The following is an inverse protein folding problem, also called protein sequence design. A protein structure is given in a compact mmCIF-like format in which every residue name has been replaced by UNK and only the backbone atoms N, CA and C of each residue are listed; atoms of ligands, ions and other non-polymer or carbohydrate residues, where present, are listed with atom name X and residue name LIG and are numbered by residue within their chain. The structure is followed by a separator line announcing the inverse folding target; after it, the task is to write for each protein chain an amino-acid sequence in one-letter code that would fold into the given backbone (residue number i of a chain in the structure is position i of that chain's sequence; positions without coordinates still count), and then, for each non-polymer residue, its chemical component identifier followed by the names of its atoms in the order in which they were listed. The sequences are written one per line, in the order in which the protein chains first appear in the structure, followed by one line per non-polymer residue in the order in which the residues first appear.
data_IF_187495499901
#
_entry.id   IF_187495499901
#
_cell.length_a   1.000
_cell.length_b   1.000
_cell.length_c   1.000
_cell.angle_alpha   90.00
_cell.angle_beta   90.00
_cell.angle_gamma   90.00
#
_symmetry.space_group_name_H-M   'P 1'
#
loop_
_entity.id
_entity.type
_entity.pdbx_description
1 polymer ?
#
# COMPACT_ATOMS: atom_id res chain seq x y z
N UNK A 1 -29.59 -49.71 -61.17
CA UNK A 1 -28.11 -50.01 -62.03
C UNK A 1 -27.30 -47.67 -61.17
N UNK A 2 -26.13 -48.37 -61.28
CA UNK A 2 -24.93 -47.38 -60.65
C UNK A 2 -24.91 -46.13 -60.36
N UNK A 3 -24.53 -45.42 -59.54
CA UNK A 3 -22.94 -45.87 -58.73
C UNK A 3 -22.95 -45.50 -57.44
N UNK A 4 -22.73 -46.16 -56.49
CA UNK A 4 -21.17 -46.03 -55.90
C UNK A 4 -20.38 -44.66 -55.30
N UNK A 5 -20.20 -44.61 -54.45
CA UNK A 5 -18.76 -44.22 -53.75
C UNK A 5 -19.25 -42.84 -53.03
N UNK A 6 -19.18 -42.36 -51.67
CA UNK A 6 -17.84 -42.68 -51.04
C UNK A 6 -18.68 -42.83 -49.76
N UNK A 7 -17.67 -42.87 -47.97
CA UNK A 7 -18.09 -42.97 -47.02
C UNK A 7 -16.89 -42.51 -46.10
N UNK A 8 -17.07 -41.55 -45.46
CA UNK A 8 -15.49 -41.07 -44.54
C UNK A 8 -16.22 -40.68 -43.33
N UNK A 9 -15.78 -41.48 -42.35
CA UNK A 9 -16.48 -40.67 -40.99
C UNK A 9 -15.13 -40.12 -40.08
N UNK A 10 -15.33 -38.91 -39.78
CA UNK A 10 -14.86 -37.66 -39.23
C UNK A 10 -15.09 -38.38 -37.51
N UNK A 11 -14.22 -39.00 -36.87
CA UNK A 11 -14.88 -39.24 -35.51
C UNK A 11 -14.07 -38.15 -34.63
N UNK A 12 -14.71 -37.11 -33.91
CA UNK A 12 -14.61 -36.08 -33.08
C UNK A 12 -13.80 -36.91 -31.75
N UNK A 13 -12.26 -36.62 -32.19
CA UNK A 13 -11.19 -36.60 -30.96
C UNK A 13 -11.43 -35.50 -29.90
N UNK A 14 -12.07 -35.63 -28.99
CA UNK A 14 -12.36 -34.53 -27.70
C UNK A 14 -10.85 -34.87 -27.10
N UNK A 15 -10.23 -33.75 -27.85
CA UNK A 15 -8.96 -33.48 -27.37
C UNK A 15 -8.86 -32.21 -25.93
N UNK A 16 -9.74 -32.87 -25.13
CA UNK A 16 -9.71 -31.78 -23.90
C UNK A 16 -7.94 -31.89 -23.56
N UNK A 17 -7.46 -30.94 -24.38
CA UNK A 17 -5.92 -30.36 -23.87
C UNK A 17 -6.54 -29.59 -22.97
N UNK A 18 -6.08 -30.15 -21.38
CA UNK A 18 -5.94 -29.14 -20.22
C UNK A 18 -5.15 -28.19 -20.24
N UNK A 19 -4.85 -26.78 -21.06
CA UNK A 19 -4.14 -25.80 -21.27
C UNK A 19 -3.92 -25.06 -19.46
N UNK A 20 -3.33 -25.98 -18.81
CA UNK A 20 -2.73 -25.23 -17.76
C UNK A 20 -1.94 -24.19 -18.17
N UNK A 21 -2.54 -23.04 -18.01
CA UNK A 21 -2.06 -21.47 -18.28
C UNK A 21 -1.06 -21.43 -17.22
N UNK A 22 0.47 -21.75 -17.74
CA UNK A 22 1.60 -21.43 -16.39
C UNK A 22 2.02 -20.06 -16.97
N UNK A 23 1.11 -19.32 -15.91
CA UNK A 23 1.15 -17.87 -16.00
C UNK A 23 2.45 -17.41 -15.82
N UNK A 24 3.11 -17.17 -16.25
CA UNK A 24 3.91 -16.55 -17.12
C UNK A 24 4.10 -15.12 -15.51
N UNK A 25 5.22 -15.14 -14.80
CA UNK A 25 5.30 -14.69 -13.76
C UNK A 25 5.68 -13.15 -13.54
N UNK A 26 5.00 -12.33 -14.61
CA UNK A 26 5.81 -11.09 -15.19
C UNK A 26 5.59 -10.33 -13.75
N UNK A 27 7.03 -9.78 -13.26
CA UNK A 27 6.97 -8.87 -12.45
C UNK A 27 6.29 -7.18 -12.70
N UNK A 28 5.24 -6.93 -12.65
CA UNK A 28 4.32 -5.58 -13.37
C UNK A 28 2.79 -5.50 -12.69
N UNK A 29 2.95 -6.09 -11.13
CA UNK A 29 1.77 -6.36 -10.75
C UNK A 29 1.80 -4.86 -9.46
N UNK A 30 0.79 -4.11 -9.03
CA UNK A 30 0.63 -2.93 -8.37
C UNK A 30 0.47 -4.10 -6.83
N UNK A 31 1.58 -2.98 -6.38
CA UNK A 31 1.56 -3.76 -4.99
C UNK A 31 1.42 -3.05 -3.56
N UNK A 32 1.02 -1.15 -3.86
CA UNK A 32 0.30 -0.99 -2.67
C UNK A 32 -0.97 -1.75 -2.28
N UNK A 33 -2.03 -1.73 -3.55
CA UNK A 33 -3.53 -2.33 -3.25
C UNK A 33 -3.83 -3.32 -2.43
N UNK A 34 -2.09 -4.40 -1.83
CA UNK A 34 -2.19 -5.86 -1.29
C UNK A 34 -1.44 -5.21 0.19
N UNK A 35 -0.79 -4.12 0.27
CA UNK A 35 -0.52 -3.39 1.25
C UNK A 35 -1.62 -2.72 2.38
N UNK A 36 -1.94 -3.60 3.71
CA UNK A 36 -2.74 -2.98 4.71
C UNK A 36 -2.74 -1.29 5.19
N UNK A 37 -3.31 -1.25 5.39
CA UNK A 37 -3.27 0.70 5.64
C UNK A 37 -2.22 0.81 6.83
N UNK A 38 -2.77 -0.20 8.13
CA UNK A 38 -0.96 0.09 9.06
C UNK A 38 0.24 -0.07 9.01
N UNK A 39 0.25 -0.11 7.58
CA UNK A 39 1.88 -0.64 7.10
C UNK A 39 2.37 0.45 5.99
N UNK A 40 1.37 1.36 5.96
CA UNK A 40 1.41 2.60 4.97
C UNK A 40 1.86 4.19 6.09
N UNK A 41 2.85 4.26 6.01
CA UNK A 41 3.03 5.26 7.22
C UNK A 41 3.97 6.26 6.42
N UNK A 42 3.88 7.66 7.09
CA UNK A 42 4.53 8.82 6.74
C UNK A 42 5.38 9.34 8.21
N UNK A 43 6.47 10.07 7.68
CA UNK A 43 6.83 11.11 8.84
C UNK A 43 5.79 12.17 9.42
N UNK A 44 4.79 12.95 8.86
CA UNK A 44 4.26 13.67 9.05
C UNK A 44 3.18 13.64 8.25
N UNK A 45 2.14 14.22 8.20
CA UNK A 45 0.67 14.89 7.71
C UNK A 45 0.34 16.64 8.18
N UNK A 46 -0.37 17.10 6.61
CA UNK A 46 -0.99 18.31 7.08
C UNK A 46 -2.44 17.80 8.05
N UNK A 47 -3.18 17.25 7.60
CA UNK A 47 -4.68 16.78 8.15
C UNK A 47 -4.68 15.29 7.78
N UNK A 48 -6.03 14.60 8.66
CA UNK A 48 -6.48 13.23 8.84
C UNK A 48 -7.04 12.73 6.76
N UNK A 49 -7.15 13.52 6.15
CA UNK A 49 -7.30 13.66 5.16
C UNK A 49 -6.54 13.73 3.96
N UNK A 50 -5.48 13.76 4.74
CA UNK A 50 -4.12 14.25 3.87
C UNK A 50 -3.10 13.35 4.70
N UNK A 51 -3.46 11.77 5.14
CA UNK A 51 -2.84 10.90 5.78
C UNK A 51 -2.18 9.93 5.00
N UNK A 52 -1.37 8.85 5.05
CA UNK A 52 -1.08 8.80 4.38
C UNK A 52 -1.18 6.64 3.90
N UNK A 53 -2.58 6.94 4.26
CA UNK A 53 -3.94 5.47 3.29
C UNK A 53 -4.23 6.57 2.26
N UNK A 54 -4.08 8.09 2.31
CA UNK A 54 -4.45 8.49 0.78
C UNK A 54 -3.55 8.82 -0.60
N UNK A 55 -2.50 8.34 0.17
CA UNK A 55 -1.81 8.15 -0.78
C UNK A 55 -1.87 7.06 -1.81
N UNK A 56 -2.83 6.38 -1.91
CA UNK A 56 -2.93 5.65 -2.64
C UNK A 56 -3.17 5.99 -4.26
N UNK A 57 -3.08 5.77 -5.14
CA UNK A 57 -3.34 5.98 -6.65
C UNK A 57 -5.06 6.33 -7.05
N UNK A 58 -5.86 5.11 -6.63
CA UNK A 58 -6.97 5.41 -6.34
C UNK A 58 -7.79 6.47 -4.98
N UNK A 59 -7.24 7.15 -4.50
CA UNK A 59 -7.72 8.38 -3.72
C UNK A 59 -8.66 9.53 -4.29
N UNK A 60 -9.21 10.37 -3.45
CA UNK A 60 -9.80 11.41 -4.07
C UNK A 60 -8.66 12.74 -3.57
N UNK A 61 -8.09 12.49 -2.30
CA UNK A 61 -6.84 13.45 -1.69
C UNK A 61 -5.67 12.79 -2.24
N UNK A 62 -5.06 12.99 -1.93
CA UNK A 62 -3.38 12.71 -1.63
C UNK A 62 -2.91 12.66 -0.12
N UNK A 63 -1.82 11.86 -0.05
CA UNK A 63 -0.59 11.93 1.47
C UNK A 63 -0.06 13.38 1.08
N UNK A 64 0.01 14.39 1.93
CA UNK A 64 0.53 16.14 2.15
C UNK A 64 1.35 15.34 3.88
N UNK A 65 2.63 15.85 3.34
CA UNK A 65 3.36 16.57 5.08
C UNK A 65 2.41 17.55 5.68
N UNK A 66 3.14 17.63 6.59
CA UNK A 66 3.00 19.23 7.75
C UNK A 66 4.12 19.90 7.11
N UNK A 67 3.57 20.81 6.75
CA UNK A 67 4.66 22.30 6.08
C UNK A 67 5.91 22.12 6.84
N UNK A 68 5.99 22.14 8.35
CA UNK A 68 6.94 22.12 9.23
C UNK A 68 7.75 20.64 9.03
N UNK A 69 7.45 20.09 8.22
CA UNK A 69 8.49 18.81 7.96
C UNK A 69 9.76 19.00 7.05
N UNK A 70 10.93 19.32 7.02
CA UNK A 70 11.57 19.83 6.43
C UNK A 70 12.27 18.47 5.56
N UNK A 71 11.91 17.13 5.86
CA UNK A 71 12.41 16.01 5.50
C UNK A 71 11.47 15.22 5.59
N UNK A 72 10.31 15.17 4.54
CA UNK A 72 9.07 14.44 4.38
C UNK A 72 9.27 13.43 3.90
N UNK A 73 8.92 11.87 4.68
CA UNK A 73 8.86 10.79 3.71
C UNK A 73 7.33 10.39 3.92
N UNK A 74 7.53 8.98 3.03
CA UNK A 74 5.90 7.98 3.24
C UNK A 74 6.80 6.48 2.97
N UNK A 75 6.21 5.83 3.64
CA UNK A 75 7.23 4.39 3.91
C UNK A 75 5.75 3.19 3.39
N UNK A 76 6.36 2.24 2.75
CA UNK A 76 5.71 0.94 2.69
C UNK A 76 6.26 0.31 3.44
N UNK A 77 5.85 -0.73 4.10
CA UNK A 77 6.28 -2.06 4.90
C UNK A 77 5.59 -3.10 4.53
N UNK A 78 5.91 -4.12 3.19
CA UNK A 78 5.60 -5.08 2.55
C UNK A 78 5.20 -6.46 3.63
N UNK A 79 5.55 -6.73 4.57
CA UNK A 79 5.89 -7.63 5.32
C UNK A 79 6.39 -8.84 5.00
N UNK A 80 7.22 -9.05 3.37
CA UNK A 80 7.06 -9.98 3.09
C UNK A 80 8.49 -9.19 2.11
N UNK A 81 9.36 -9.99 1.46
CA UNK A 81 10.34 -9.64 0.59
C UNK A 81 9.38 -9.39 -0.80
N UNK A 82 9.57 -8.30 -1.59
CA UNK A 82 9.05 -8.35 -2.87
C UNK A 82 10.39 -7.47 -3.46
N UNK A 83 10.56 -7.53 -4.89
CA UNK A 83 10.73 -7.43 -5.88
C UNK A 83 9.97 -5.59 -6.40
N UNK A 84 10.54 -4.69 -6.24
CA UNK A 84 10.25 -3.25 -6.98
C UNK A 84 10.51 -2.84 -8.26
N UNK A 85 10.05 -2.85 -9.53
CA UNK A 85 10.83 -2.80 -10.35
C UNK A 85 10.37 -1.28 -11.15
N UNK A 86 9.38 -0.57 -10.63
CA UNK A 86 8.99 0.72 -11.23
C UNK A 86 8.21 1.38 -9.90
N UNK A 87 7.64 2.86 -9.69
CA UNK A 87 6.98 3.89 -9.34
C UNK A 87 6.35 4.22 -10.01
N UNK A 88 5.05 4.07 -9.51
CA UNK A 88 4.00 5.36 -10.49
C UNK A 88 3.01 5.88 -9.74
N UNK A 89 3.35 7.46 -10.07
CA UNK A 89 2.80 8.56 -9.37
C UNK A 89 1.77 10.01 -9.88
N UNK A 90 0.99 10.27 -8.95
CA UNK A 90 0.16 11.42 -9.71
C UNK A 90 -0.19 12.16 -8.48
N UNK A 91 -0.35 13.75 -9.02
CA UNK A 91 -0.11 14.68 -7.75
C UNK A 91 -1.97 14.19 -7.06
N UNK A 92 -2.52 15.35 -6.51
CA UNK A 92 -3.92 15.41 -5.51
C UNK A 92 -4.82 15.17 -7.12
N UNK A 93 -5.92 15.15 -6.09
CA UNK A 93 -7.38 15.19 -6.74
C UNK A 93 -8.30 16.46 -6.25
N UNK A 94 -7.62 17.10 -5.82
CA UNK A 94 -8.43 18.25 -5.23
C UNK A 94 -8.70 18.95 -6.56
N UNK A 95 -9.85 19.73 -6.62
CA UNK A 95 -10.48 20.91 -7.69
C UNK A 95 -9.80 22.28 -7.50
N UNK A 96 -9.73 22.54 -6.09
CA UNK A 96 -9.24 24.03 -5.57
C UNK A 96 -7.83 24.17 -5.81
N UNK A 97 -6.82 23.00 -5.39
CA UNK A 97 -5.81 23.21 -4.77
C UNK A 97 -5.15 22.05 -5.92
N UNK A 98 -4.13 22.67 -7.20
CA UNK A 98 -3.25 22.01 -7.82
C UNK A 98 -1.88 21.33 -6.85
N UNK A 99 -1.49 20.52 -6.64
CA UNK A 99 -1.06 20.27 -6.28
C UNK A 99 0.07 18.95 -6.41
N UNK A 100 0.92 18.83 -6.75
CA UNK A 100 1.96 17.31 -6.80
C UNK A 100 3.26 17.81 -6.45
N UNK A 101 4.09 16.52 -6.82
CA UNK A 101 5.18 16.40 -6.31
C UNK A 101 6.15 16.55 -7.60
N UNK A 102 7.11 17.40 -7.73
CA UNK A 102 7.91 17.52 -9.18
C UNK A 102 8.92 16.49 -8.84
N UNK A 103 9.49 16.26 -7.76
CA UNK A 103 10.51 14.71 -7.91
C UNK A 103 10.98 14.77 -6.47
N UNK A 104 11.37 13.16 -6.33
CA UNK A 104 11.57 12.21 -5.51
C UNK A 104 12.81 12.04 -5.18
N UNK A 105 13.28 11.24 -3.78
CA UNK A 105 14.69 10.22 -3.77
C UNK A 105 13.38 9.28 -3.54
N UNK A 106 14.23 8.01 -3.69
CA UNK A 106 13.61 6.73 -3.36
C UNK A 106 14.98 5.75 -2.26
N UNK A 107 14.44 5.25 -1.22
CA UNK A 107 15.24 4.79 -0.47
C UNK A 107 14.43 3.04 0.09
N UNK A 108 15.11 2.10 -0.17
CA UNK A 108 14.88 0.93 0.30
C UNK A 108 15.75 0.35 1.77
N UNK A 109 15.20 -0.31 3.07
CA UNK A 109 15.86 -1.21 3.33
C UNK A 109 16.38 -2.36 3.27
N UNK A 110 18.06 -1.95 3.15
CA UNK A 110 18.88 -3.23 2.86
C UNK A 110 19.45 -3.68 4.51
N UNK A 111 19.27 -4.86 4.76
CA UNK A 111 19.61 -5.29 6.43
C UNK A 111 18.64 -4.53 7.24
N UNK A 112 19.86 -3.65 8.19
CA UNK A 112 18.88 -2.44 8.91
C UNK A 112 19.54 -1.23 8.46
N UNK A 113 20.08 -0.90 7.05
CA UNK A 113 20.55 0.52 6.53
C UNK A 113 19.26 0.54 5.63
N UNK A 114 19.26 1.86 5.56
CA UNK A 114 18.63 2.47 4.63
C UNK A 114 19.08 3.58 3.32
N UNK A 115 19.53 2.49 1.97
CA UNK A 115 19.83 2.70 1.06
C UNK A 115 19.22 3.55 -0.23
N UNK A 116 19.48 3.76 -0.75
CA UNK A 116 18.75 5.13 -2.04
C UNK A 116 19.04 4.04 -3.34
N UNK A 117 18.12 3.91 -3.72
CA UNK A 117 17.95 3.64 -5.23
C UNK A 117 19.23 4.73 -5.87
N UNK A 118 19.77 4.17 -7.47
CA UNK A 118 20.59 4.87 -7.59
C UNK A 118 20.00 5.24 -8.73
N UNK A 119 19.83 7.00 -9.10
CA UNK A 119 18.95 7.21 -10.29
C UNK A 119 20.15 8.22 -10.71
N UNK A 120 20.16 8.80 -11.81
CA UNK A 120 21.29 9.68 -12.01
C UNK A 120 22.18 10.35 -11.31
N UNK A 121 22.79 11.15 -11.54
CA UNK A 121 23.93 11.50 -10.26
C UNK A 121 23.51 12.16 -8.49
N UNK A 122 22.29 12.62 -9.07
CA UNK A 122 21.25 12.78 -7.20
C UNK A 122 20.52 11.83 -6.54
N UNK A 123 20.12 10.47 -7.09
CA UNK A 123 19.49 9.80 -6.88
C UNK A 123 18.05 10.05 -7.02
N UNK A 124 17.80 11.00 -7.75
CA UNK A 124 16.18 11.79 -7.81
C UNK A 124 15.51 11.60 -9.23
N UNK A 125 14.29 11.46 -9.14
CA UNK A 125 13.88 10.73 -10.23
C UNK A 125 12.65 11.79 -10.36
N UNK A 126 12.59 12.25 -11.84
CA UNK A 126 11.34 13.64 -12.31
C UNK A 126 10.17 12.62 -12.06
N UNK A 127 9.09 13.46 -10.92
CA UNK A 127 7.66 13.27 -11.11
C UNK A 127 6.91 13.27 -11.36
N UNK A 128 5.69 14.60 -10.96
CA UNK A 128 4.91 15.10 -11.97
C UNK A 128 4.70 16.44 -12.53
N UNK A 129 4.07 16.65 -13.60
CA UNK A 129 3.76 18.08 -14.14
C UNK A 129 2.45 18.70 -14.13
N UNK A 130 1.33 18.17 -13.22
CA UNK A 130 0.14 18.33 -13.23
C UNK A 130 -0.22 17.68 -11.76
N UNK A 131 -1.64 17.57 -11.82
CA UNK A 131 -2.75 16.31 -10.58
C UNK A 131 -2.92 15.29 -11.45
N UNK A 132 -3.04 14.90 -13.02
CA UNK A 132 -3.91 13.46 -12.82
C UNK A 132 -2.72 12.99 -13.95
N UNK A 133 -1.77 13.16 -14.38
CA UNK A 133 -1.46 11.96 -15.02
C UNK A 133 0.04 11.45 -14.59
N UNK A 134 -0.42 10.01 -14.88
CA UNK A 134 0.18 9.02 -14.19
C UNK A 134 1.42 9.26 -15.09
N UNK A 135 2.51 9.53 -13.69
CA UNK A 135 3.68 9.23 -14.60
C UNK A 135 4.81 7.89 -13.77
N UNK A 136 5.56 7.01 -14.60
CA UNK A 136 5.61 5.54 -13.96
C UNK A 136 7.61 6.27 -14.25
N UNK A 137 8.02 5.62 -13.34
CA UNK A 137 9.43 5.53 -12.88
C UNK A 137 9.97 4.75 -13.32
N UNK A 138 10.62 3.88 -13.73
CA UNK A 138 11.22 2.46 -14.20
C UNK A 138 12.40 2.95 -13.01
N UNK A 139 12.63 1.88 -12.04
CA UNK A 139 14.35 1.42 -11.28
C UNK A 139 14.97 1.24 -11.85
N UNK A 140 16.36 1.21 -12.14
CA UNK A 140 17.37 0.98 -12.98
C UNK A 140 18.08 -0.15 -12.97
N UNK A 141 17.76 -0.46 -11.56
CA UNK A 141 17.97 -2.48 -11.34
C UNK A 141 16.48 -2.68 -10.79
N UNK A 142 15.67 -3.70 -10.54
CA UNK A 142 14.69 -4.31 -9.51
C UNK A 142 15.40 -4.58 -8.15
N UNK A 143 14.44 -3.82 -7.02
CA UNK A 143 14.70 -3.81 -5.96
C UNK A 143 14.18 -4.95 -4.96
N UNK A 144 15.28 -5.70 -4.52
CA UNK A 144 13.72 -6.54 -3.83
C UNK A 144 14.35 -5.95 -2.23
N UNK A 145 13.23 -5.82 -1.58
CA UNK A 145 13.04 -4.95 0.19
C UNK A 145 12.32 -5.28 0.35
N UNK A 146 11.94 -5.01 1.72
CA UNK A 146 10.81 -5.09 2.62
C UNK A 146 10.05 -3.62 3.23
N UNK A 147 10.86 -3.01 3.14
CA UNK A 147 10.19 -1.77 2.98
C UNK A 147 11.00 -0.26 2.30
N UNK A 148 10.22 0.17 1.52
CA UNK A 148 10.62 1.26 0.79
C UNK A 148 10.04 2.31 1.48
N UNK A 149 10.34 3.86 1.02
CA UNK A 149 10.41 5.27 1.20
C UNK A 149 10.37 6.12 -0.09
N UNK A 150 9.56 7.06 -0.03
CA UNK A 150 9.72 7.92 -1.11
C UNK A 150 9.95 8.99 -0.23
N UNK A 151 10.87 10.05 -0.94
CA UNK A 151 11.13 11.31 -0.21
C UNK A 151 10.93 12.68 -1.40
N UNK A 152 9.37 13.31 -1.12
CA UNK A 152 9.89 14.34 -2.17
C UNK A 152 10.94 15.51 -1.54
N UNK A 153 11.41 15.77 -3.03
CA UNK A 153 11.94 16.88 -2.82
C UNK A 153 11.88 17.92 -3.14
N UNK A 154 11.50 18.77 -4.49
CA UNK A 154 10.60 19.59 -5.28
C UNK A 154 8.84 19.15 -5.49
N UNK A 155 8.52 20.62 -5.19
CA UNK A 155 7.07 20.27 -4.82
C UNK A 155 6.24 21.65 -6.12
N UNK A 156 5.29 21.57 -6.87
CA UNK A 156 4.48 22.44 -6.99
C UNK A 156 3.39 22.89 -5.73
N UNK A 157 2.99 24.09 -5.31
CA UNK A 157 2.38 24.20 -4.00
C UNK A 157 2.91 23.42 -3.14
N UNK A 158 2.13 22.51 -2.72
CA UNK A 158 2.78 21.50 -1.36
C UNK A 158 2.83 19.99 -2.31
N UNK A 159 4.12 19.31 -1.38
CA UNK A 159 4.31 18.36 -1.51
C UNK A 159 3.00 16.86 -1.38
N UNK A 160 2.26 17.24 -2.13
CA UNK A 160 1.13 16.49 -2.21
C UNK A 160 1.12 15.37 -3.05
N UNK A 161 1.70 13.87 -3.02
CA UNK A 161 0.89 12.73 -3.67
C UNK A 161 0.36 11.28 -3.71
N UNK A 162 0.07 10.68 -4.84
CA UNK A 162 -0.78 9.26 -4.82
C UNK A 162 0.37 8.54 -5.43
N UNK A 163 0.86 7.64 -5.42
CA UNK A 163 1.38 6.56 -5.55
C UNK A 163 1.11 4.86 -5.72
N UNK A 164 1.98 4.36 -6.68
CA UNK A 164 2.15 2.82 -6.28
C UNK A 164 3.55 2.22 -6.90
N UNK A 165 3.29 1.04 -6.48
CA UNK A 165 4.91 0.71 -6.54
C UNK A 165 4.08 -0.53 -7.41
N UNK A 166 4.88 -1.02 -8.84
CA UNK A 166 4.77 -2.37 -9.34
C UNK A 166 6.39 -3.07 -9.12
N UNK A 167 5.63 -4.39 -8.96
CA UNK A 167 6.79 -5.54 -9.06
C UNK A 167 5.97 -6.76 -8.77
N UNK A 168 6.76 -7.64 -7.82
CA UNK A 168 6.19 -8.99 -7.70
C UNK A 168 6.48 -9.39 -6.38
N UNK A 169 6.27 -10.34 -5.90
CA UNK A 169 6.69 -11.56 -4.60
C UNK A 169 8.02 -11.85 -5.02
N UNK A 170 9.04 -11.51 -4.51
CA UNK A 170 10.40 -12.18 -4.37
C UNK A 170 10.55 -13.89 -4.43
N UNK A 171 10.94 -14.21 -5.22
CA UNK A 171 11.02 -15.62 -5.51
C UNK A 171 12.04 -16.14 -4.91
N UNK A 172 11.85 -17.22 -3.26
CA UNK A 172 12.92 -17.75 -2.93
C UNK A 172 13.10 -18.62 -3.25
N UNK A 173 14.71 -18.57 -4.15
CA UNK A 173 15.17 -19.96 -4.37
C UNK A 173 15.63 -20.60 -3.22
N UNK A 174 14.48 -21.23 -2.49
CA UNK A 174 15.22 -22.25 -1.52
C UNK A 174 15.89 -23.56 -2.02
N UNK A 175 17.54 -22.92 -2.58
CA UNK A 175 18.13 -24.25 -2.88
C UNK A 175 17.95 -25.24 -1.57
N UNK A 176 16.78 -26.71 -2.31
CA UNK A 176 16.83 -27.45 -1.89
C UNK A 176 18.12 -28.49 -1.55
N UNK A 177 18.80 -28.63 -0.62
CA UNK A 177 19.97 -29.52 -0.94
C UNK A 177 19.32 -30.91 -1.03
N UNK A 178 19.04 -31.58 -2.42
CA UNK A 178 18.26 -32.98 -2.31
C UNK A 178 19.78 -33.50 -2.30
N UNK A 179 19.90 -34.23 -0.98
CA UNK A 179 21.02 -35.46 -0.76
C UNK A 179 21.03 -36.17 -1.50
N UNK A 180 21.47 -36.27 -3.04
CA UNK A 180 21.67 -37.42 -4.19
C UNK A 180 22.70 -37.96 -3.63
N UNK A 181 22.60 -38.99 -2.89
CA UNK A 181 24.03 -40.09 -3.10
C UNK A 181 25.41 -39.60 -4.02
N UNK A 182 26.33 -39.88 -3.11
CA UNK A 182 27.61 -39.19 -4.16
C UNK A 182 27.86 -40.57 -5.59
N UNK A 183 27.97 -39.81 -6.44
CA UNK A 183 28.42 -40.44 -7.58
C UNK A 183 29.83 -41.15 -7.26
N UNK A 184 30.24 -42.12 -7.85
CA UNK A 184 31.43 -43.17 -6.90
C UNK A 184 32.85 -42.45 -8.15
N UNK A 185 33.56 -42.25 -8.06
CA UNK A 185 35.35 -42.61 -8.30
C UNK A 185 35.85 -41.89 -9.55
N UNK A 186 37.01 -40.60 -9.23
CA UNK A 186 38.24 -40.89 -10.22
C UNK A 186 39.01 -40.76 -8.76
N UNK A 187 40.35 -41.86 -8.56
CA UNK A 187 41.47 -41.11 -8.29
C UNK A 187 42.52 -40.31 -9.32
N UNK A 188 43.12 -39.41 -9.11
CA UNK A 188 44.16 -39.14 -9.22
C UNK A 188 45.34 -38.02 -8.48
N UNK A 189 45.69 -38.80 -8.03
CA UNK A 189 46.76 -39.14 -7.21
C UNK A 189 48.24 -37.66 -7.86
N UNK A 190 48.34 -36.77 -7.23
CA UNK A 190 49.90 -35.97 -6.88
C UNK A 190 49.99 -35.70 -5.50
N UNK A 191 51.69 -35.36 -5.44
CA UNK A 191 52.35 -35.70 -4.04
C UNK A 191 52.84 -34.45 -3.41
N UNK A 192 52.31 -33.90 -2.39
CA UNK A 192 53.52 -33.44 -1.25
C UNK A 192 53.02 -31.74 -1.98
N UNK A 193 53.81 -30.89 -0.67
CA UNK A 193 54.24 -30.67 0.59
C UNK A 193 53.75 -29.94 1.45
N UNK A 194 53.79 -30.69 2.50
CA UNK A 194 54.08 -30.29 3.97
C UNK A 194 54.35 -28.48 4.44
N UNK A 195 53.96 -27.67 4.98
CA UNK A 195 54.78 -26.93 6.31
C UNK A 195 53.81 -26.20 6.66
N UNK A 196 53.18 -26.19 8.12
CA UNK A 196 52.96 -25.01 9.14
C UNK A 196 54.20 -25.69 10.03
N UNK A 197 54.83 -24.75 10.77
CA UNK A 197 53.56 -23.38 11.67
C UNK A 197 54.29 -22.09 11.56
N UNK A 198 53.80 -21.08 11.85
CA UNK A 198 54.07 -20.24 13.16
C UNK A 198 52.92 -19.46 14.18
N UNK A 199 53.71 -19.43 15.01
CA UNK A 199 52.63 -19.18 16.19
C UNK A 199 53.13 -17.05 16.39
N UNK A 200 51.78 -16.53 16.69
CA UNK A 200 52.30 -14.89 17.22
C UNK A 200 51.16 -14.97 18.21
N UNK A 201 51.85 -14.67 19.47
CA UNK A 201 51.22 -13.98 20.22
C UNK A 201 51.27 -12.25 20.38
N UNK A 202 49.94 -11.83 20.53
CA UNK A 202 49.71 -10.34 20.77
C UNK A 202 49.21 -10.24 21.97
N UNK A 203 49.78 -9.31 22.47
CA UNK A 203 49.75 -8.72 24.30
C UNK A 203 48.43 -8.38 24.51
N UNK A 204 47.53 -8.43 25.76
CA UNK A 204 46.56 -8.24 26.45
C UNK A 204 47.11 -6.89 26.77
N UNK A 205 46.00 -5.93 26.62
CA UNK A 205 45.45 -5.10 27.49
C UNK A 205 44.13 -4.87 27.96
N UNK A 206 43.86 -4.72 28.98
CA UNK A 206 42.31 -4.62 29.43
C UNK A 206 42.32 -3.18 29.99
N UNK A 207 41.87 -2.49 29.68
CA UNK A 207 41.42 -0.98 30.22
C UNK A 207 39.52 -0.80 29.66
N UNK A 208 39.01 -1.82 30.12
CA UNK A 208 37.72 -2.19 30.49
C UNK A 208 37.48 -1.53 31.65
N UNK A 209 36.61 -0.26 31.51
CA UNK A 209 35.57 0.43 32.89
C UNK A 209 34.83 -0.41 33.53
N UNK A 210 34.80 -1.07 34.62
CA UNK A 210 33.87 -1.81 35.20
C UNK A 210 32.80 -1.01 35.80
N UNK A 211 31.73 -0.37 35.45
CA UNK A 211 30.32 0.12 35.49
C UNK A 211 29.90 -1.68 36.72
N UNK A 212 29.72 -0.60 37.69
CA UNK A 212 28.89 -1.19 38.75
C UNK A 212 27.11 -1.46 38.46
N UNK A 213 26.67 -2.22 38.08
CA UNK A 213 25.21 -1.89 38.14
C UNK A 213 24.99 -2.66 39.73
N UNK A 214 24.73 -1.70 40.53
CA UNK A 214 23.56 -1.92 41.63
C UNK A 214 22.05 -2.69 41.09
N UNK A 215 21.94 -3.94 41.35
CA UNK A 215 20.64 -4.70 41.20
C UNK A 215 19.97 -4.38 42.23
N UNK A 216 19.03 -3.18 42.35
CA UNK A 216 18.41 -2.71 42.87
C UNK A 216 17.09 -4.35 43.02
N UNK A 217 17.27 -4.99 44.28
CA UNK A 217 16.28 -5.33 44.42
C UNK A 217 14.79 -4.94 44.58
N UNK A 218 14.39 -5.05 43.29
CA UNK A 218 12.56 -4.77 43.19
C UNK A 218 12.09 -6.01 44.32
N UNK A 219 11.51 -5.89 45.38
CA UNK A 219 10.60 -6.46 45.94
C UNK A 219 9.84 -7.15 44.67
N UNK A 220 9.52 -8.50 45.88
CA UNK A 220 8.30 -9.09 44.46
C UNK A 220 6.90 -8.21 44.18
N UNK A 221 6.21 -7.60 43.37
CA UNK A 221 5.22 -6.49 43.37
C UNK A 221 4.05 -7.79 43.93
N UNK A 222 3.09 -7.04 44.56
CA UNK A 222 2.30 -8.02 45.57
C UNK A 222 0.99 -7.67 44.12
N UNK A 223 0.25 -8.53 44.30
CA UNK A 223 -1.09 -8.82 43.40
C UNK A 223 -2.21 -7.80 43.78
N UNK A 224 -1.87 -6.88 45.07
CA UNK A 224 -2.72 -6.43 45.43
C UNK A 224 -1.90 -4.59 44.64
N UNK A 225 -0.73 -4.07 45.32
CA UNK A 225 0.15 -3.27 43.99
C UNK A 225 -0.13 -3.46 43.09
N UNK A 226 -0.48 -4.42 42.01
CA UNK A 226 -0.43 -4.44 40.58
C UNK A 226 -1.79 -4.20 40.29
N UNK A 227 -3.18 -4.26 40.71
CA UNK A 227 -4.32 -4.30 40.98
C UNK A 227 -4.39 -2.68 41.43
N UNK A 228 -4.06 -2.14 42.17
CA UNK A 228 -3.75 -0.53 42.02
C UNK A 228 -3.56 0.22 41.09
N UNK A 229 -1.86 0.04 40.84
CA UNK A 229 -1.52 0.46 39.25
C UNK A 229 -1.88 0.05 38.02
N UNK A 230 -2.78 -0.89 37.51
CA UNK A 230 -3.90 -1.31 37.00
C UNK A 230 -5.01 -0.43 36.49
N UNK A 231 -5.88 0.06 38.30
CA UNK A 231 -6.69 0.76 38.34
C UNK A 231 -6.53 2.39 37.98
N UNK A 232 -5.29 2.83 38.39
CA UNK A 232 -4.78 3.74 38.32
C UNK A 232 -4.11 4.43 36.67
N UNK A 233 -4.03 3.36 36.00
CA UNK A 233 -3.83 3.25 34.54
C UNK A 233 -5.14 2.83 33.98
N UNK A 234 -5.97 2.72 34.11
CA UNK A 234 -7.50 2.54 33.53
C UNK A 234 -8.00 3.80 34.34
N UNK A 235 -8.05 4.23 35.01
CA UNK A 235 -8.62 5.68 35.56
C UNK A 235 -7.80 6.88 34.44
N UNK A 236 -6.69 6.85 34.08
CA UNK A 236 -5.84 7.68 33.67
C UNK A 236 -6.17 7.53 32.03
N UNK A 237 -7.07 6.38 31.70
CA UNK A 237 -7.04 6.71 30.42
C UNK A 237 -8.38 6.83 29.77
N UNK A 238 -9.70 6.51 31.12
CA UNK A 238 -11.00 6.58 30.80
C UNK A 238 -11.44 8.05 30.91
N UNK A 239 -11.41 8.67 29.32
CA UNK A 239 -11.88 10.09 29.36
C UNK A 239 -13.49 9.91 29.18
N UNK A 240 -14.27 10.76 29.98
CA UNK A 240 -15.00 11.23 30.49
C UNK A 240 -15.94 11.49 28.93
N UNK A 241 -17.06 11.16 28.46
CA UNK A 241 -18.00 10.78 27.04
C UNK A 241 -17.94 12.83 27.15
N UNK A 242 -18.43 13.39 28.13
CA UNK A 242 -19.00 14.96 28.30
C UNK A 242 -17.94 15.89 27.77
N UNK A 243 -16.41 15.09 28.27
CA UNK A 243 -15.21 16.21 27.86
C UNK A 243 -14.43 15.83 26.91
N UNK A 244 -15.07 14.95 25.62
CA UNK A 244 -14.85 14.73 24.34
C UNK A 244 -14.91 15.56 23.34
N UNK A 245 -14.29 15.78 22.93
CA UNK A 245 -14.27 17.18 21.93
C UNK A 245 -15.44 16.98 20.67
N UNK A 246 -15.68 15.74 20.28
CA UNK A 246 -16.60 15.06 19.64
C UNK A 246 -18.27 15.61 20.55
N UNK A 247 -18.44 15.25 21.22
CA UNK A 247 -19.35 15.81 22.32
C UNK A 247 -19.73 17.20 22.26
N UNK A 248 -18.73 17.78 22.56
CA UNK A 248 -18.50 19.26 22.36
C UNK A 248 -19.22 19.56 21.06
N UNK A 249 -18.39 19.35 20.35
CA UNK A 249 -18.64 20.01 18.58
C UNK A 249 -20.35 19.36 18.75
N UNK A 250 -20.59 18.51 18.78
CA UNK A 250 -21.85 18.15 18.60
C UNK A 250 -23.13 19.25 19.56
N UNK A 251 -22.34 19.52 20.69
CA UNK A 251 -23.44 21.09 21.00
C UNK A 251 -23.22 22.32 20.63
N UNK A 252 -21.66 22.25 19.68
CA UNK A 252 -21.68 23.90 19.23
C UNK A 252 -21.95 23.72 17.57
N UNK A 253 -22.56 22.90 17.22
CA UNK A 253 -22.92 23.17 15.66
C UNK A 253 -24.53 23.94 16.24
N UNK A 254 -24.77 24.86 15.23
CA UNK A 254 -25.21 25.77 15.48
C UNK A 254 -26.67 25.40 14.87
N UNK A 255 -27.83 25.72 15.32
CA UNK A 255 -29.19 24.90 14.88
C UNK A 255 -29.34 26.27 13.97
N UNK A 256 -29.22 26.80 13.03
CA UNK A 256 -29.07 27.96 11.98
C UNK A 256 -30.26 27.91 11.68
N UNK A 257 -31.48 28.53 11.71
CA UNK A 257 -32.80 28.62 11.94
C UNK A 257 -32.79 29.89 10.57
N UNK A 258 -31.71 29.95 9.29
CA UNK A 258 -31.87 30.38 8.39
C UNK A 258 -33.56 30.00 7.62
N UNK A 259 -34.15 30.32 7.50
CA UNK A 259 -35.24 30.01 6.81
C UNK A 259 -35.00 29.87 5.36
N UNK A 260 -34.23 30.26 4.73
CA UNK A 260 -33.93 30.10 3.20
C UNK A 260 -33.42 29.07 2.29
N UNK A 261 -32.43 28.51 3.36
CA UNK A 261 -31.70 27.25 2.80
C UNK A 261 -32.86 26.00 2.65
N UNK A 262 -34.10 25.80 3.75
CA UNK A 262 -34.58 25.03 4.25
C UNK A 262 -35.69 24.89 2.66
N UNK A 263 -35.98 26.58 2.40
CA UNK A 263 -37.02 27.20 1.42
C UNK A 263 -36.71 26.46 0.17
N UNK A 264 -35.28 26.87 -0.14
CA UNK A 264 -34.36 26.26 -1.64
C UNK A 264 -34.60 24.61 -1.57
N UNK A 265 -34.23 24.06 -0.47
CA UNK A 265 -34.29 22.49 -0.37
C UNK A 265 -35.95 22.29 -0.77
N UNK A 266 -36.48 22.27 -0.52
CA UNK A 266 -38.30 22.10 -0.57
C UNK A 266 -38.50 22.67 -1.71
N UNK A 267 -37.99 23.53 -2.44
CA UNK A 267 -38.44 24.26 -3.99
C UNK A 267 -37.57 23.25 -5.27
N UNK A 268 -36.62 22.85 -5.24
CA UNK A 268 -35.63 22.02 -5.44
C UNK A 268 -36.43 19.82 -5.57
N UNK A 269 -36.57 20.18 -4.49
CA UNK A 269 -37.90 18.66 -4.33
C UNK A 269 -38.89 18.85 -5.24
N UNK A 270 -39.89 19.56 -5.05
CA UNK A 270 -40.95 19.98 -5.94
C UNK A 270 -40.83 20.20 -7.27
N UNK A 271 -39.87 20.88 -7.68
CA UNK A 271 -38.97 20.87 -9.34
C UNK A 271 -38.94 19.25 -9.79
N UNK A 272 -38.24 18.57 -9.20
CA UNK A 272 -37.82 17.20 -9.34
C UNK A 272 -38.87 16.26 -9.46
N UNK A 273 -39.53 16.78 -8.71
CA UNK A 273 -41.42 15.70 -8.42
C UNK A 273 -42.02 16.26 -9.82
N UNK A 274 -41.87 17.80 -9.76
CA UNK A 274 -42.86 17.92 -11.45
C UNK A 274 -42.26 17.68 -12.45
N UNK A 275 -41.03 17.51 -12.52
CA UNK A 275 -40.63 17.20 -14.15
C UNK A 275 -40.50 15.28 -14.04
N UNK A 276 -40.36 14.44 -12.70
CA UNK A 276 -40.40 12.93 -13.15
C UNK A 276 -42.22 12.60 -13.36
N UNK A 277 -42.78 13.90 -12.40
CA UNK A 277 -44.31 13.90 -13.12
C UNK A 277 -45.07 13.87 -14.73
N UNK A 278 -44.36 14.52 -14.69
CA UNK A 278 -44.46 15.12 -16.60
C UNK A 278 -44.24 13.91 -17.09
N UNK A 279 -43.06 13.09 -17.00
CA UNK A 279 -42.09 11.97 -17.78
C UNK A 279 -43.58 10.91 -17.66
N UNK A 280 -43.57 10.63 -16.64
CA UNK A 280 -44.02 8.86 -16.02
C UNK A 280 -45.15 9.26 -16.59
N UNK A 281 -46.39 10.48 -16.14
CA UNK A 281 -47.81 10.19 -15.89
C UNK A 281 -48.12 10.14 -17.27
N UNK A 282 -47.78 10.38 -18.86
CA UNK A 282 -48.02 9.87 -20.02
C UNK A 282 -48.00 8.63 -20.25
N UNK A 283 -46.74 7.80 -19.87
CA UNK A 283 -46.78 6.17 -19.73
C UNK A 283 -47.33 5.44 -19.25
N UNK A 284 -47.91 5.74 -17.89
CA UNK A 284 -48.64 5.23 -17.35
C UNK A 284 -49.64 5.03 -17.62
N UNK A 285 -50.50 6.23 -18.10
CA UNK A 285 -52.01 6.83 -19.09
C UNK A 285 -51.93 5.71 -20.27
N UNK A 286 -50.83 5.54 -20.94
CA UNK A 286 -50.66 4.41 -22.09
C UNK A 286 -50.95 3.26 -21.65
N UNK A 287 -49.89 2.88 -20.55
CA UNK A 287 -50.20 1.33 -20.51
C UNK A 287 -51.35 1.44 -19.50
N UNK A 288 -52.10 1.68 -19.23
CA UNK A 288 -53.08 1.70 -18.24
C UNK A 288 -54.10 1.62 -19.70
N UNK A 289 -54.26 2.54 -20.24
CA UNK A 289 -55.18 2.03 -21.71
C UNK A 289 -54.93 0.91 -22.55
N UNK A 290 -53.55 0.17 -22.60
CA UNK A 290 -52.52 -0.69 -22.84
C UNK A 290 -53.73 -1.95 -22.22
N UNK A 291 -53.61 -2.09 -21.00
CA UNK A 291 -54.08 -2.83 -19.87
C UNK A 291 -55.68 -3.47 -19.75
N UNK A 292 -56.22 -2.07 -20.01
CA UNK A 292 -57.78 -2.07 -20.00
C UNK A 292 -58.14 -2.73 -21.96
N UNK A 293 -57.50 -2.43 -22.38
CA UNK A 293 -57.67 -3.27 -24.16
C UNK A 293 -57.47 -4.34 -23.97
N UNK A 294 -56.08 -5.03 -23.47
CA UNK A 294 -56.10 -6.18 -23.37
C UNK A 294 -57.33 -7.19 -22.20
N UNK A 295 -57.48 -6.58 -21.32
CA UNK A 295 -58.50 -7.28 -20.22
C UNK A 295 -59.81 -7.43 -21.05
N UNK A 296 -61.09 -6.82 -22.17
CA UNK A 296 -61.67 -6.47 -22.64
C UNK A 296 -61.71 -7.54 -23.97
N UNK A 297 -60.34 -8.01 -24.08
CA UNK A 297 -60.29 -9.01 -25.40
C UNK A 297 -60.25 -10.44 -25.09
#
# INVERSE_FOLDING_TARGET
MISQIFISTLTSWIFIGAFGTTQANTCNSYLLTLVKDKYLTASSHYALTYGPTHARLGSNTAWCPNETDTRPWIQIDFRQSMTVVAIVSKGTNDALFQEWVKSYQVKYLSGQTWVYVNHGSNNEFTANSDTQTLVKNDLPSPTTCQKLRLYPKDCHMFCSIRFDVVGCQATTTTSTITSQPPPSTTTTTTTAMTTSPSTTTVHYDSSFCSCSCSVNSSSPLTTSDLNVKISNMVQNLTISKRKTSIFIRSKNCAQDGRPEVVYVGYLGIALLVFVTSLIVLPDLLTFSSFMYTVWNT
#
